data_IF_594181920669
#
_entry.id   IF_594181920669
#
_cell.length_a   1.000
_cell.length_b   1.000
_cell.length_c   1.000
_cell.angle_alpha   90.00
_cell.angle_beta   90.00
_cell.angle_gamma   90.00
#
_symmetry.space_group_name_H-M   'P 1'
#
loop_
_entity.id
_entity.type
_entity.pdbx_description
1 polymer ?
#
# COMPACT_ATOMS: atom_id res chain seq x y z
N UNK A 1 5.97 -36.64 19.30
CA UNK A 1 4.98 -35.53 19.06
C UNK A 1 4.97 -34.11 20.37
N UNK A 2 5.18 -34.17 21.39
CA UNK A 2 5.80 -33.07 22.10
C UNK A 2 7.24 -32.50 21.96
N UNK A 3 8.30 -33.19 20.87
CA UNK A 3 9.78 -32.49 21.05
C UNK A 3 9.57 -31.36 19.54
N UNK A 4 8.55 -31.79 18.53
CA UNK A 4 8.72 -30.99 17.04
C UNK A 4 7.34 -29.91 17.94
N UNK A 5 6.30 -29.83 18.40
CA UNK A 5 6.17 -28.87 19.08
C UNK A 5 6.59 -28.07 19.65
N UNK A 6 7.23 -28.63 20.51
CA UNK A 6 8.40 -27.83 21.41
C UNK A 6 8.95 -26.77 21.06
N UNK A 7 10.27 -27.46 19.57
CA UNK A 7 11.05 -26.97 18.64
C UNK A 7 10.19 -25.72 17.78
N UNK A 8 9.19 -25.95 17.43
CA UNK A 8 8.06 -25.36 16.62
C UNK A 8 7.81 -23.72 17.94
N UNK A 9 7.04 -24.04 19.17
CA UNK A 9 7.51 -22.84 20.06
C UNK A 9 8.42 -22.17 20.36
N UNK A 10 10.10 -22.96 20.29
CA UNK A 10 10.88 -22.30 20.82
C UNK A 10 11.17 -21.50 19.63
N UNK A 11 11.16 -21.74 18.05
CA UNK A 11 11.37 -20.96 17.08
C UNK A 11 10.35 -19.71 16.83
N UNK A 12 9.50 -20.19 17.20
CA UNK A 12 7.99 -18.96 17.30
C UNK A 12 8.51 -17.93 18.74
N UNK A 13 8.80 -18.69 20.04
CA UNK A 13 9.52 -17.62 20.94
C UNK A 13 10.75 -16.99 20.26
N UNK A 14 11.92 -17.62 19.94
CA UNK A 14 12.98 -16.73 19.14
C UNK A 14 12.58 -15.83 17.95
N UNK A 15 12.02 -16.12 17.00
CA UNK A 15 11.32 -15.07 16.30
C UNK A 15 10.53 -13.78 16.75
N UNK A 16 9.41 -14.45 17.95
CA UNK A 16 9.14 -13.28 18.44
C UNK A 16 9.82 -12.74 19.15
N UNK A 17 10.90 -13.16 20.13
CA UNK A 17 12.44 -12.14 20.81
C UNK A 17 12.94 -11.69 19.85
N UNK A 18 13.13 -12.14 18.49
CA UNK A 18 14.06 -11.03 17.30
C UNK A 18 13.02 -10.19 17.03
N UNK A 19 12.31 -10.34 17.09
CA UNK A 19 10.56 -8.84 16.72
C UNK A 19 10.73 -8.74 17.85
N UNK A 20 10.37 -8.56 18.51
CA UNK A 20 10.05 -8.23 20.26
C UNK A 20 11.45 -7.57 21.17
N UNK A 21 12.44 -8.16 20.66
CA UNK A 21 13.64 -7.91 21.52
C UNK A 21 13.85 -6.51 20.93
N UNK A 22 14.33 -5.50 22.41
CA UNK A 22 14.19 -4.39 22.33
C UNK A 22 16.23 -3.85 21.47
N UNK A 23 16.07 -3.84 20.00
CA UNK A 23 16.75 -2.98 19.29
C UNK A 23 15.36 -1.54 19.25
N UNK A 24 16.01 -0.43 19.96
CA UNK A 24 15.79 0.51 20.05
C UNK A 24 14.70 0.68 19.42
N UNK A 25 12.91 0.62 19.59
CA UNK A 25 11.82 1.29 18.46
C UNK A 25 12.29 2.39 17.45
N UNK A 26 12.47 2.19 16.24
CA UNK A 26 12.95 3.96 15.50
C UNK A 26 11.88 4.68 15.16
N UNK A 27 10.84 4.05 15.88
CA UNK A 27 9.71 5.43 16.53
C UNK A 27 9.20 6.01 17.62
N UNK A 28 10.49 5.25 18.21
CA UNK A 28 10.35 5.65 20.03
C UNK A 28 11.06 7.13 20.22
N UNK A 29 11.29 7.44 18.91
CA UNK A 29 11.85 9.14 18.83
C UNK A 29 11.13 9.87 19.96
N UNK A 30 10.91 11.16 19.85
CA UNK A 30 10.43 12.40 20.64
C UNK A 30 8.99 12.35 19.77
N UNK A 31 8.06 13.42 20.86
CA UNK A 31 6.87 13.15 19.85
C UNK A 31 6.55 14.09 18.22
N UNK A 32 5.80 13.68 17.61
CA UNK A 32 5.34 14.02 16.42
C UNK A 32 5.50 15.78 16.64
N UNK A 33 6.20 16.33 15.55
CA UNK A 33 5.63 17.59 15.68
C UNK A 33 4.38 17.89 14.80
N UNK A 34 3.66 19.20 15.66
CA UNK A 34 2.67 19.23 14.45
C UNK A 34 2.77 19.94 13.38
N UNK A 35 1.62 19.89 12.62
CA UNK A 35 1.78 20.08 11.22
C UNK A 35 1.97 21.35 10.61
N UNK A 36 2.87 22.03 9.85
CA UNK A 36 3.41 22.68 9.47
C UNK A 36 2.69 23.84 8.74
N UNK A 37 2.48 25.25 8.28
CA UNK A 37 1.90 25.28 7.40
C UNK A 37 2.13 24.96 5.91
N UNK A 38 0.77 24.91 5.22
CA UNK A 38 0.79 24.04 3.72
C UNK A 38 1.62 24.87 2.91
N UNK A 39 2.75 24.07 2.19
CA UNK A 39 3.89 24.94 1.01
C UNK A 39 2.93 25.21 -0.59
N UNK A 40 2.66 26.63 -1.26
CA UNK A 40 2.28 26.47 -2.28
C UNK A 40 2.71 27.10 -2.99
N UNK A 41 3.88 27.19 -2.77
CA UNK A 41 5.00 27.78 -3.99
C UNK A 41 5.77 26.49 -4.36
N UNK A 42 5.51 26.13 -5.55
CA UNK A 42 5.67 25.39 -6.50
C UNK A 42 7.53 25.45 -7.11
N UNK A 43 7.85 26.34 -6.68
CA UNK A 43 9.19 26.22 -6.58
C UNK A 43 10.01 25.58 -5.52
N UNK A 44 9.28 25.71 -4.07
CA UNK A 44 9.76 25.18 -2.84
C UNK A 44 9.75 23.39 -3.06
N UNK A 45 8.38 23.31 -3.34
CA UNK A 45 7.65 22.10 -3.68
C UNK A 45 8.50 20.95 -4.42
N UNK A 46 9.10 21.70 -5.88
CA UNK A 46 9.83 20.95 -6.95
C UNK A 46 11.43 20.48 -6.10
N UNK A 47 12.03 21.60 -5.53
CA UNK A 47 13.12 21.12 -4.76
C UNK A 47 12.72 20.09 -3.78
N UNK A 48 12.01 19.83 -3.30
CA UNK A 48 11.96 18.90 -2.63
C UNK A 48 11.36 17.25 -3.55
N UNK A 49 10.38 17.52 -4.41
CA UNK A 49 10.20 16.00 -5.45
C UNK A 49 10.50 16.05 -6.54
N UNK A 50 11.46 17.05 -7.15
CA UNK A 50 11.93 16.92 -8.19
C UNK A 50 13.48 16.89 -8.51
N UNK A 51 13.77 16.35 -7.38
CA UNK A 51 15.41 16.37 -7.14
C UNK A 51 15.98 15.40 -8.58
N UNK A 52 16.53 16.08 -9.38
CA UNK A 52 17.21 15.09 -10.30
C UNK A 52 18.20 14.04 -10.01
N UNK A 53 18.28 12.87 -10.56
CA UNK A 53 19.50 11.90 -10.55
C UNK A 53 20.96 12.85 -10.94
N UNK A 54 21.78 12.47 -10.35
CA UNK A 54 23.41 12.68 -11.01
C UNK A 54 24.40 11.73 -10.09
N UNK A 55 25.53 11.00 -10.34
CA UNK A 55 26.16 10.26 -9.77
C UNK A 55 26.70 11.00 -8.09
N UNK A 56 27.01 12.05 -8.43
CA UNK A 56 27.51 13.15 -7.62
C UNK A 56 26.58 13.34 -6.17
N UNK A 57 25.33 13.16 -6.60
CA UNK A 57 24.05 12.99 -5.58
C UNK A 57 23.76 11.96 -5.05
N UNK A 58 24.41 10.25 -5.37
CA UNK A 58 24.28 9.43 -4.95
C UNK A 58 25.20 9.54 -3.24
N UNK A 59 24.75 9.43 -2.19
CA UNK A 59 24.88 8.89 -1.26
C UNK A 59 26.09 7.69 -1.45
N UNK A 60 27.03 7.50 -0.21
CA UNK A 60 27.81 6.97 -0.41
C UNK A 60 28.46 6.61 1.50
N UNK A 61 28.25 5.13 1.86
CA UNK A 61 28.10 4.18 1.45
C UNK A 61 26.51 4.19 2.05
N UNK A 62 26.02 3.26 1.15
CA UNK A 62 24.35 3.22 1.22
C UNK A 62 24.16 1.59 1.90
N UNK A 63 23.30 1.58 2.59
CA UNK A 63 22.63 0.59 3.68
C UNK A 63 21.57 0.32 2.39
N UNK A 64 20.73 0.65 1.28
CA UNK A 64 19.71 0.23 0.54
C UNK A 64 19.37 1.03 -0.51
N UNK A 65 19.07 0.39 -1.48
CA UNK A 65 18.54 1.09 -2.47
C UNK A 65 16.85 0.80 -2.86
N UNK A 66 16.16 1.73 -3.31
CA UNK A 66 14.84 1.22 -3.35
C UNK A 66 14.27 1.59 -4.84
N UNK A 67 13.67 0.81 -5.52
CA UNK A 67 13.79 1.15 -7.15
C UNK A 67 11.88 1.54 -6.92
N UNK A 68 11.39 2.95 -7.46
CA UNK A 68 10.23 3.69 -7.56
C UNK A 68 9.55 4.14 -6.16
N UNK A 69 9.66 5.44 -6.21
CA UNK A 69 9.40 6.40 -5.43
C UNK A 69 7.62 6.25 -5.15
N UNK A 70 7.17 5.38 -5.40
CA UNK A 70 5.66 5.14 -5.02
C UNK A 70 5.22 5.02 -3.34
N UNK A 71 4.00 4.64 -2.74
CA UNK A 71 4.06 5.18 -1.30
C UNK A 71 4.29 3.90 -0.91
N UNK A 72 4.58 2.54 -1.16
CA UNK A 72 5.52 1.50 -0.66
C UNK A 72 7.03 1.86 -0.17
N UNK A 73 7.01 2.55 -1.40
CA UNK A 73 8.63 2.49 -1.49
C UNK A 73 9.20 3.71 -1.13
N UNK A 74 8.85 4.84 -0.90
CA UNK A 74 8.89 5.50 0.09
C UNK A 74 8.63 5.12 1.90
N UNK A 75 7.84 4.81 2.34
CA UNK A 75 7.06 4.08 3.02
C UNK A 75 8.50 3.37 3.48
N UNK A 76 8.88 2.25 3.33
CA UNK A 76 9.81 1.44 3.26
C UNK A 76 11.36 2.57 3.81
N UNK A 77 11.52 3.48 2.67
CA UNK A 77 12.53 4.29 2.44
C UNK A 77 12.91 4.90 3.80
N UNK A 78 11.38 5.59 4.30
CA UNK A 78 11.73 6.71 5.43
C UNK A 78 11.65 5.64 7.06
N UNK A 79 10.61 4.36 7.32
CA UNK A 79 11.20 3.34 7.96
C UNK A 79 12.62 2.98 7.73
N UNK A 80 13.25 2.53 6.74
CA UNK A 80 14.72 2.49 7.06
C UNK A 80 15.65 3.65 7.40
N UNK A 81 15.15 5.03 6.95
CA UNK A 81 15.92 5.80 7.59
C UNK A 81 15.01 6.39 9.16
N UNK A 82 14.58 6.00 9.61
CA UNK A 82 14.52 6.14 11.11
C UNK A 82 14.83 5.18 12.02
N UNK A 83 15.37 4.10 11.12
CA UNK A 83 15.98 3.25 12.29
C UNK A 83 17.91 3.75 12.01
N UNK A 84 18.17 4.90 10.94
CA UNK A 84 19.60 5.19 11.17
C UNK A 84 19.79 4.48 9.56
N UNK A 85 19.32 4.17 8.96
CA UNK A 85 19.97 3.59 7.11
C UNK A 85 19.81 4.92 6.45
N UNK A 86 21.04 4.20 5.51
CA UNK A 86 21.02 5.40 4.17
C UNK A 86 20.59 5.16 3.35
N UNK A 87 19.43 5.14 3.21
CA UNK A 87 18.57 4.51 1.48
C UNK A 87 18.44 5.74 0.12
N UNK A 88 18.77 4.87 -0.76
CA UNK A 88 18.64 5.73 -2.23
C UNK A 88 17.34 5.20 -2.70
N UNK A 89 16.67 6.33 -2.91
CA UNK A 89 14.86 6.13 -3.92
C UNK A 89 15.61 6.47 -5.20
N UNK A 90 15.29 5.80 -6.43
CA UNK A 90 15.30 6.21 -7.64
C UNK A 90 13.81 5.95 -8.42
N UNK A 91 13.86 7.03 -8.65
CA UNK A 91 12.49 7.98 -9.65
C UNK A 91 12.58 7.66 -10.64
N UNK A 92 11.83 6.55 -11.81
CA UNK A 92 11.80 6.94 -13.38
C UNK A 92 11.22 8.69 -13.80
N UNK A 93 10.13 8.36 -13.16
CA UNK A 93 9.98 10.00 -13.29
C UNK A 93 9.98 11.03 -12.93
N UNK A 94 9.63 12.44 -13.44
CA UNK A 94 10.61 13.42 -13.07
C UNK A 94 10.00 14.25 -11.96
N UNK A 95 9.18 13.68 -10.67
CA UNK A 95 8.70 13.78 -9.87
C UNK A 95 8.35 12.25 -8.98
N UNK A 96 8.43 12.83 -7.64
CA UNK A 96 8.57 11.76 -6.96
C UNK A 96 7.27 11.24 -6.45
N UNK A 97 6.77 10.12 -6.13
CA UNK A 97 5.25 10.20 -5.45
C UNK A 97 4.46 8.73 -6.08
N UNK A 98 4.61 8.04 -7.36
CA UNK A 98 3.85 7.11 -7.87
C UNK A 98 2.62 7.76 -7.81
N UNK A 99 1.51 6.92 -7.62
CA UNK A 99 0.35 7.44 -7.80
C UNK A 99 -0.25 8.49 -7.45
N UNK A 100 0.60 9.08 -6.44
CA UNK A 100 0.45 9.95 -5.19
C UNK A 100 0.96 11.40 -5.94
N UNK A 101 2.05 10.86 -7.29
CA UNK A 101 2.36 12.50 -7.50
C UNK A 101 0.83 13.05 -8.54
N UNK A 102 1.46 14.12 -8.95
CA UNK A 102 0.34 15.64 -9.72
C UNK A 102 1.20 16.33 -10.20
N UNK A 103 0.59 16.53 -11.71
CA UNK A 103 0.87 17.56 -12.39
C UNK A 103 0.39 19.02 -12.82
N UNK A 104 1.08 19.78 -13.14
CA UNK A 104 0.21 21.16 -13.60
C UNK A 104 -0.10 21.44 -15.17
N UNK A 105 -1.41 21.77 -15.32
CA UNK A 105 -2.23 22.52 -16.43
C UNK A 105 -2.50 23.43 -16.48
N UNK A 106 -2.53 24.41 -16.96
CA UNK A 106 -3.27 25.90 -16.97
C UNK A 106 -3.36 26.24 -15.85
N UNK A 107 -2.42 26.59 -14.78
CA UNK A 107 -2.52 27.34 -13.52
C UNK A 107 -3.13 25.97 -12.78
N UNK A 108 -3.65 25.03 -12.95
CA UNK A 108 -4.73 23.62 -12.09
C UNK A 108 -3.68 23.07 -11.49
N UNK A 109 -3.16 22.14 -10.71
CA UNK A 109 -2.80 21.08 -10.75
C UNK A 109 -3.82 19.68 -10.25
N UNK A 110 -3.36 18.90 -10.89
CA UNK A 110 -4.00 17.67 -11.31
C UNK A 110 -3.36 16.11 -10.34
N UNK A 111 -4.04 15.62 -9.65
CA UNK A 111 -3.82 14.20 -9.13
C UNK A 111 -3.53 12.87 -10.35
N UNK A 112 -2.83 12.27 -10.33
CA UNK A 112 -2.87 10.72 -11.22
C UNK A 112 -3.46 9.59 -10.51
N UNK A 113 -3.52 9.74 -9.78
CA UNK A 113 -4.52 8.17 -9.18
C UNK A 113 -5.33 8.21 -7.42
N UNK A 114 -4.29 9.09 -6.37
CA UNK A 114 -5.37 9.36 -5.15
C UNK A 114 -6.98 10.22 -5.42
N UNK A 115 -7.46 9.09 -5.17
CA UNK A 115 -9.07 9.98 -5.02
C UNK A 115 -9.71 10.18 -3.68
N UNK A 116 -9.42 9.30 -2.56
CA UNK A 116 -9.11 9.57 -1.23
C UNK A 116 -8.74 8.20 -0.49
N UNK A 117 -8.58 8.57 0.79
CA UNK A 117 -8.21 7.44 1.45
C UNK A 117 -8.82 6.73 3.11
N UNK A 118 -9.05 5.83 3.17
CA UNK A 118 -10.48 5.31 4.27
C UNK A 118 -9.62 4.87 5.39
N UNK A 119 -9.91 4.57 6.68
CA UNK A 119 -9.29 4.45 8.07
C UNK A 119 -8.21 5.64 8.57
N UNK A 120 -8.66 7.04 8.43
CA UNK A 120 -7.95 8.02 8.73
C UNK A 120 -8.49 8.73 9.91
N UNK A 121 -9.12 8.06 10.54
CA UNK A 121 -9.79 8.28 11.80
C UNK A 121 -8.69 8.24 12.94
N UNK A 122 -8.59 9.10 13.90
CA UNK A 122 -7.98 8.93 14.79
C UNK A 122 -7.70 7.89 15.63
N UNK A 123 -6.19 7.41 15.76
CA UNK A 123 -5.80 6.26 16.85
C UNK A 123 -5.89 4.96 15.70
N UNK A 124 -6.53 4.92 14.42
CA UNK A 124 -6.20 3.82 13.85
C UNK A 124 -4.37 3.36 12.74
N UNK A 125 -4.29 2.28 12.55
CA UNK A 125 -3.27 1.88 12.49
C UNK A 125 -2.50 2.59 10.80
N UNK A 126 -3.31 2.84 10.17
CA UNK A 126 -2.96 3.55 8.58
C UNK A 126 -2.43 5.20 9.00
N UNK A 127 -3.42 5.74 9.76
CA UNK A 127 -3.19 6.88 10.35
C UNK A 127 -1.38 7.28 10.98
N UNK A 128 -1.58 5.53 12.08
CA UNK A 128 -0.13 6.02 12.88
C UNK A 128 0.72 5.67 11.73
N UNK A 129 0.61 4.56 10.92
CA UNK A 129 1.70 4.56 10.09
C UNK A 129 2.49 5.93 9.08
N UNK A 130 1.39 6.53 8.37
CA UNK A 130 1.64 7.69 7.56
C UNK A 130 2.11 8.75 8.42
N UNK A 131 1.76 9.19 9.82
CA UNK A 131 2.18 9.70 10.84
C UNK A 131 3.98 9.21 10.88
N UNK A 132 3.91 8.20 10.90
CA UNK A 132 5.39 8.09 11.60
C UNK A 132 6.29 7.82 10.02
N UNK A 133 5.62 7.84 9.33
CA UNK A 133 6.70 8.10 7.67
C UNK A 133 6.69 9.54 7.02
N UNK A 134 6.23 10.21 7.70
CA UNK A 134 5.71 11.84 7.04
C UNK A 134 6.44 12.54 8.51
N UNK A 135 6.58 12.10 9.61
CA UNK A 135 6.65 12.97 10.92
C UNK A 135 5.51 13.60 11.25
N UNK A 136 4.32 12.95 11.10
CA UNK A 136 3.22 13.64 11.25
C UNK A 136 2.45 15.18 10.58
N UNK A 137 2.97 15.57 9.60
CA UNK A 137 3.38 16.41 8.63
C UNK A 137 1.77 16.20 7.75
N UNK A 138 1.33 15.07 7.32
CA UNK A 138 0.24 15.18 6.59
C UNK A 138 -1.43 15.61 7.64
N UNK A 139 -1.56 16.59 6.77
CA UNK A 139 -3.18 17.26 7.13
C UNK A 139 -4.43 16.52 6.12
N UNK A 140 -5.23 15.78 6.97
CA UNK A 140 -5.98 14.97 6.39
C UNK A 140 -7.93 16.26 6.73
N UNK A 141 -7.93 16.11 5.21
CA UNK A 141 -9.44 16.46 5.24
C UNK A 141 -10.73 15.48 5.00
N UNK A 142 -11.67 15.31 6.17
CA UNK A 142 -12.55 14.14 6.07
C UNK A 142 -13.86 14.66 4.54
N UNK A 143 -13.67 13.90 3.87
CA UNK A 143 -14.88 14.61 3.18
C UNK A 143 -16.14 14.87 3.31
N UNK A 144 -17.30 15.70 3.04
CA UNK A 144 -17.77 15.50 3.65
C UNK A 144 -19.39 14.61 2.81
N UNK A 145 -20.25 14.26 3.47
CA UNK A 145 -21.23 13.02 3.70
C UNK A 145 -22.69 13.61 2.78
N UNK A 146 -22.82 12.72 1.60
CA UNK A 146 -22.54 11.53 0.94
C UNK A 146 -21.18 11.68 0.32
N UNK A 147 -20.44 10.58 1.19
CA UNK A 147 -18.59 10.68 0.18
C UNK A 147 -18.54 10.48 -1.26
N UNK A 148 -19.59 9.45 -1.51
CA UNK A 148 -19.84 9.43 -2.74
C UNK A 148 -21.19 9.16 -3.17
N UNK A 149 -21.75 9.16 -4.71
CA UNK A 149 -22.54 9.29 -5.44
C UNK A 149 -22.89 8.07 -6.45
N UNK A 150 -23.41 6.92 -6.73
CA UNK A 150 -23.54 6.48 -7.33
C UNK A 150 -24.79 6.51 -8.33
N UNK A 151 -24.16 6.52 -9.48
CA UNK A 151 -25.64 6.98 -10.56
C UNK A 151 -26.06 5.44 -11.34
N UNK A 152 -26.72 4.94 -11.53
CA UNK A 152 -27.39 3.72 -12.34
C UNK A 152 -28.37 4.18 -12.95
N UNK A 153 -27.68 4.58 -14.70
CA UNK A 153 -29.25 4.88 -15.03
C UNK A 153 -29.70 6.42 -14.51
N UNK A 154 -30.82 6.18 -14.32
CA UNK A 154 -31.80 7.50 -13.57
C UNK A 154 -31.68 7.43 -12.71
N UNK A 155 -31.43 6.35 -12.00
CA UNK A 155 -31.55 5.99 -10.44
C UNK A 155 -30.09 6.46 -9.97
N UNK A 156 -30.42 7.15 -8.53
CA UNK A 156 -28.83 7.59 -7.54
C UNK A 156 -28.82 7.07 -6.06
N UNK A 157 -27.53 6.62 -6.28
CA UNK A 157 -27.35 6.28 -4.68
C UNK A 157 -26.44 6.82 -4.08
N UNK A 158 -26.80 7.07 -2.71
CA UNK A 158 -25.82 7.70 -1.90
C UNK A 158 -24.89 6.97 -0.71
N UNK A 159 -23.82 7.09 -0.88
CA UNK A 159 -22.78 5.86 0.00
C UNK A 159 -22.52 6.97 1.34
N UNK A 160 -23.18 6.83 2.85
CA UNK A 160 -22.53 7.94 3.54
C UNK A 160 -21.44 6.92 4.46
N UNK A 161 -20.79 8.33 5.03
CA UNK A 161 -19.85 7.49 5.72
C UNK A 161 -20.13 6.88 7.59
N UNK A 162 -19.49 5.92 8.23
CA UNK A 162 -20.37 5.62 9.57
C UNK A 162 -20.74 4.22 9.11
N UNK A 163 -20.52 3.40 10.25
CA UNK A 163 -21.09 2.00 10.27
C UNK A 163 -22.60 2.01 10.24
N UNK A 164 -23.24 2.67 10.73
CA UNK A 164 -24.42 2.73 11.56
C UNK A 164 -25.04 3.43 9.94
N UNK A 165 -24.70 4.88 9.98
CA UNK A 165 -25.12 5.76 8.72
C UNK A 165 -25.19 5.00 7.02
N UNK A 166 -24.16 4.13 6.87
CA UNK A 166 -24.01 3.52 5.61
C UNK A 166 -25.14 2.34 5.67
N UNK A 167 -25.41 1.52 6.79
CA UNK A 167 -26.58 0.34 6.80
C UNK A 167 -27.11 1.28 6.49
N UNK A 168 -27.92 2.21 7.79
CA UNK A 168 -29.32 2.94 7.54
C UNK A 168 -29.89 3.30 5.95
N UNK A 169 -28.65 4.31 5.42
CA UNK A 169 -28.69 4.59 3.97
C UNK A 169 -29.22 3.58 3.06
N UNK A 170 -28.56 2.28 2.86
CA UNK A 170 -28.33 1.30 2.27
C UNK A 170 -29.93 0.91 2.54
N UNK A 171 -30.41 0.73 3.77
CA UNK A 171 -31.75 0.38 4.24
C UNK A 171 -33.06 0.98 3.68
N UNK A 172 -32.58 2.20 3.98
CA UNK A 172 -33.70 3.46 2.76
C UNK A 172 -33.79 3.39 1.38
N UNK A 173 -32.70 3.32 1.07
CA UNK A 173 -32.50 3.19 -0.77
C UNK A 173 -33.05 1.82 -0.64
N UNK A 174 -32.94 0.67 -0.24
CA UNK A 174 -33.47 -1.02 -0.63
C UNK A 174 -34.43 -1.42 0.61
N UNK A 175 -35.35 -0.75 0.58
CA UNK A 175 -36.26 -1.08 1.64
C UNK A 175 -36.82 -2.97 1.88
N UNK A 176 -36.50 -3.41 0.58
CA UNK A 176 -36.74 -4.85 0.37
C UNK A 176 -35.39 -5.52 0.95
N UNK A 177 -34.46 -5.16 0.90
CA UNK A 177 -33.02 -5.84 0.70
C UNK A 177 -31.80 -5.80 1.93
N UNK A 178 -33.12 -5.34 3.33
CA UNK A 178 -32.23 -4.99 5.08
C UNK A 178 -31.82 -6.63 4.69
N UNK A 179 -31.69 -7.79 4.79
CA UNK A 179 -31.18 -9.13 5.13
C UNK A 179 -30.04 -9.39 4.12
N UNK A 180 -30.19 -8.68 3.14
CA UNK A 180 -28.67 -8.88 2.23
C UNK A 180 -27.91 -7.90 2.46
N UNK A 181 -28.04 -6.83 2.68
CA UNK A 181 -27.46 -5.30 3.53
C UNK A 181 -26.57 -6.08 4.82
N UNK A 182 -27.24 -6.39 5.66
CA UNK A 182 -26.81 -6.98 6.85
C UNK A 182 -25.72 -8.02 6.97
N UNK A 183 -26.44 -8.78 6.09
CA UNK A 183 -25.51 -10.10 5.67
C UNK A 183 -23.65 -9.67 5.16
N UNK A 184 -24.73 -8.66 3.87
CA UNK A 184 -23.12 -8.19 3.16
C UNK A 184 -21.78 -7.72 4.41
N UNK A 185 -22.91 -6.81 5.28
CA UNK A 185 -21.78 -5.87 6.49
C UNK A 185 -21.42 -6.87 7.41
N UNK A 186 -21.96 -8.36 7.95
CA UNK A 186 -21.75 -9.12 8.96
C UNK A 186 -20.47 -9.91 7.65
N UNK A 187 -20.37 -9.74 6.65
CA UNK A 187 -19.49 -10.89 5.95
C UNK A 187 -18.54 -9.76 5.87
N UNK A 188 -18.20 -8.32 5.67
CA UNK A 188 -17.47 -7.72 5.66
C UNK A 188 -16.32 -7.21 7.06
N UNK A 189 -17.34 -7.65 7.83
CA UNK A 189 -16.46 -7.70 9.51
C UNK A 189 -15.68 -9.09 10.05
N UNK A 190 -16.31 -10.10 9.30
CA UNK A 190 -15.32 -11.16 8.95
C UNK A 190 -14.14 -10.81 8.42
N UNK A 191 -14.41 -10.74 7.29
CA UNK A 191 -13.11 -10.63 6.53
C UNK A 191 -12.20 -9.84 7.08
N UNK A 192 -12.32 -8.39 7.43
CA UNK A 192 -11.34 -7.62 8.51
C UNK A 192 -10.52 -8.12 9.57
N UNK A 193 -11.58 -9.13 10.49
CA UNK A 193 -11.03 -9.60 11.73
C UNK A 193 -10.29 -10.43 11.52
N UNK A 194 -10.10 -11.52 10.35
CA UNK A 194 -9.55 -12.29 9.94
C UNK A 194 -8.45 -12.28 8.33
N UNK A 195 -8.54 -11.32 8.49
CA UNK A 195 -7.57 -10.66 7.18
C UNK A 195 -6.00 -11.26 7.86
N UNK A 196 -5.53 -10.81 8.74
CA UNK A 196 -4.50 -11.17 9.30
C UNK A 196 -4.22 -12.94 8.87
N UNK A 197 -5.27 -13.61 8.93
CA UNK A 197 -4.75 -15.38 8.60
C UNK A 197 -4.19 -15.26 7.05
N UNK A 198 -4.66 -14.46 6.20
CA UNK A 198 -3.68 -14.36 4.84
C UNK A 198 -2.24 -13.67 5.39
N UNK A 199 -1.78 -13.01 6.05
CA UNK A 199 -0.86 -12.57 6.33
C UNK A 199 -0.17 -13.43 6.81
N UNK A 200 -0.45 -14.47 7.56
CA UNK A 200 -0.21 -15.38 8.48
C UNK A 200 0.27 -16.86 7.31
N UNK A 201 -0.63 -16.90 6.52
CA UNK A 201 -0.32 -17.92 5.30
C UNK A 201 0.45 -17.62 4.63
N UNK A 202 1.18 -16.45 4.00
CA UNK A 202 2.25 -15.60 3.19
C UNK A 202 3.31 -16.30 4.14
N UNK A 203 3.23 -16.13 5.28
CA UNK A 203 4.75 -15.81 6.16
C UNK A 203 4.98 -17.63 6.59
N UNK A 204 4.05 -18.00 6.58
CA UNK A 204 4.33 -19.73 6.64
C UNK A 204 5.20 -20.61 5.63
N UNK A 205 5.99 -21.30 6.17
CA UNK A 205 6.74 -22.39 5.62
C UNK A 205 5.74 -23.40 3.61
N UNK A 206 6.23 -23.17 2.61
CA UNK A 206 6.03 -23.64 1.77
C UNK A 206 5.02 -24.96 1.37
N UNK A 207 5.49 -25.37 2.60
CA UNK A 207 5.60 -27.28 2.78
C UNK A 207 3.86 -27.27 3.31
N UNK A 208 3.62 -26.81 4.78
CA UNK A 208 2.53 -26.34 5.18
C UNK A 208 1.34 -25.76 4.17
N UNK A 209 1.92 -24.52 4.07
CA UNK A 209 0.67 -24.07 2.90
C UNK A 209 0.23 -24.71 1.86
N UNK A 210 1.06 -25.70 0.91
CA UNK A 210 0.71 -26.40 0.44
C UNK A 210 0.02 -27.67 0.94
N UNK A 211 0.26 -28.27 1.72
CA UNK A 211 -0.70 -29.38 2.50
C UNK A 211 -2.22 -28.85 2.79
N UNK A 212 -2.05 -27.33 3.55
CA UNK A 212 -3.52 -26.93 4.01
C UNK A 212 -4.13 -26.69 2.70
N UNK A 213 -3.53 -26.17 1.54
CA UNK A 213 -4.05 -25.78 0.54
C UNK A 213 -4.66 -27.26 -0.19
N UNK A 214 -3.83 -28.36 -0.25
CA UNK A 214 -4.70 -30.03 -1.22
C UNK A 214 -5.37 -30.52 -0.29
N UNK A 215 -5.43 -30.33 1.19
CA UNK A 215 -6.31 -31.19 2.39
C UNK A 215 -7.51 -30.20 2.09
N UNK A 216 -7.66 -29.27 1.67
CA UNK A 216 -9.10 -28.43 2.07
C UNK A 216 -9.32 -27.64 2.98
N UNK A 217 -8.37 -28.04 4.02
CA UNK A 217 -8.38 -26.97 5.27
C UNK A 217 -8.52 -25.77 5.34
N UNK A 218 -7.71 -24.81 4.62
CA UNK A 218 -8.20 -23.81 5.17
C UNK A 218 -9.52 -22.86 4.90
N UNK A 219 -10.90 -23.56 4.21
CA UNK A 219 -11.83 -22.57 4.34
C UNK A 219 -12.45 -23.62 5.77
N UNK A 220 -12.15 -24.16 6.11
CA UNK A 220 -12.78 -24.63 7.51
C UNK A 220 -12.34 -24.20 8.34
N UNK A 221 -11.07 -24.01 8.63
CA UNK A 221 -10.41 -22.88 9.55
C UNK A 221 -10.68 -21.45 9.83
N UNK A 222 -11.46 -20.70 8.22
CA UNK A 222 -11.57 -19.43 8.26
C UNK A 222 -12.42 -19.36 6.95
N UNK A 223 -13.86 -18.41 7.35
CA UNK A 223 -14.40 -18.18 6.14
C UNK A 223 -13.36 -17.37 5.17
N UNK A 224 -12.58 -16.39 5.56
CA UNK A 224 -11.59 -15.79 5.24
C UNK A 224 -10.91 -16.90 3.67
N UNK A 225 -10.77 -17.45 3.97
CA UNK A 225 -10.11 -18.13 2.65
C UNK A 225 -11.11 -18.23 1.36
N UNK A 226 -12.15 -18.67 2.37
CA UNK A 226 -13.01 -19.02 0.75
C UNK A 226 -14.13 -17.82 0.20
N UNK A 227 -13.88 -16.85 0.92
CA UNK A 227 -14.04 -15.46 0.43
C UNK A 227 -13.02 -14.43 -0.61
N UNK A 228 -11.89 -15.08 -0.05
CA UNK A 228 -10.93 -14.81 -1.14
C UNK A 228 -10.55 -15.28 -1.98
N UNK A 229 -11.03 -16.97 -2.43
CA UNK A 229 -11.41 -17.66 -3.95
C UNK A 229 -12.47 -17.04 -4.38
N UNK A 230 -13.47 -16.85 -3.77
CA UNK A 230 -15.23 -16.18 -4.69
C UNK A 230 -14.94 -15.09 -5.12
N UNK A 231 -15.51 -15.43 -6.78
CA UNK A 231 -15.58 -14.04 -7.25
C UNK A 231 -16.77 -13.17 -6.78
N UNK A 232 -16.58 -11.81 -6.45
CA UNK A 232 -17.16 -10.76 -6.49
C UNK A 232 -18.74 -10.96 -7.13
N UNK A 233 -19.03 -10.70 -8.31
CA UNK A 233 -20.30 -11.64 -8.58
C UNK A 233 -20.80 -12.49 -8.26
N UNK A 234 -19.81 -13.84 -7.83
CA UNK A 234 -20.98 -14.91 -7.67
C UNK A 234 -20.99 -14.83 -5.91
N UNK A 235 -20.46 -14.19 -5.08
CA UNK A 235 -20.61 -13.68 -3.72
C UNK A 235 -21.75 -12.80 -3.69
N UNK A 236 -21.92 -11.82 -4.49
CA UNK A 236 -23.08 -10.42 -4.45
C UNK A 236 -24.37 -11.20 -4.94
N UNK A 237 -24.60 -12.46 -6.00
CA UNK A 237 -25.41 -13.04 -6.29
C UNK A 237 -26.08 -13.88 -5.49
N UNK A 238 -25.40 -14.54 -4.87
CA UNK A 238 -25.99 -15.55 -3.31
C UNK A 238 -26.52 -14.56 -2.41
N UNK A 239 -26.25 -13.20 -2.26
CA UNK A 239 -26.98 -11.97 -1.00
C UNK A 239 -28.28 -11.40 -1.31
N UNK A 240 -27.92 -11.49 -3.05
CA UNK A 240 -29.38 -10.52 -3.56
C UNK A 240 -29.58 -10.81 -5.16
N UNK A 241 -31.01 -10.67 -5.26
CA UNK A 241 -31.21 -10.53 -7.33
C UNK A 241 -31.55 -9.00 -7.31
N UNK A 242 -31.42 -8.23 -6.41
CA UNK A 242 -31.28 -6.90 -7.06
C UNK A 242 -30.14 -6.27 -8.03
N UNK A 243 -29.89 -5.99 -8.85
CA UNK A 243 -29.27 -5.92 -9.94
C UNK A 243 -28.18 -4.71 -9.12
N UNK A 244 -28.82 -3.01 -8.65
CA UNK A 244 -28.64 -2.18 -8.56
C UNK A 244 -27.48 -2.60 -7.02
N UNK A 245 -28.19 -3.34 -6.29
CA UNK A 245 -27.62 -3.56 -5.20
C UNK A 245 -26.56 -4.15 -5.17
N UNK A 246 -26.50 -5.29 -5.91
CA UNK A 246 -25.26 -5.72 -6.57
C UNK A 246 -24.01 -4.68 -6.57
N UNK A 247 -24.27 -3.80 -8.22
CA UNK A 247 -23.12 -3.10 -8.10
C UNK A 247 -22.69 -2.29 -6.92
N UNK A 248 -24.03 -1.57 -6.56
CA UNK A 248 -22.87 -1.10 -4.94
C UNK A 248 -22.08 -1.96 -4.01
N UNK A 249 -22.57 -3.14 -3.71
CA UNK A 249 -21.15 -3.99 -3.48
C UNK A 249 -20.04 -4.42 -4.03
N UNK A 250 -20.27 -4.27 -5.34
CA UNK A 250 -19.30 -4.34 -6.32
C UNK A 250 -18.26 -3.10 -6.33
N UNK A 251 -18.73 -1.28 -6.09
CA UNK A 251 -18.74 -0.67 -6.35
C UNK A 251 -17.38 -0.19 -6.49
N UNK A 252 -16.52 -0.54 -5.08
CA UNK A 252 -15.30 -0.13 -4.95
C UNK A 252 -14.10 -0.51 -5.49
N UNK A 253 -14.09 -0.56 -6.76
CA UNK A 253 -13.61 -1.14 -7.54
C UNK A 253 -11.62 -0.49 -7.75
N UNK A 254 -11.21 -1.47 -7.75
CA UNK A 254 -10.02 -1.26 -8.19
C UNK A 254 -8.90 -1.81 -9.44
N UNK A 255 -10.16 -1.78 -10.32
CA UNK A 255 -9.41 -1.61 -11.98
C UNK A 255 -10.07 -3.22 -12.61
N UNK A 256 -10.85 -3.96 -12.03
CA UNK A 256 -11.18 -5.57 -12.25
C UNK A 256 -12.37 -5.79 -11.52
N UNK A 257 -13.05 -6.25 -13.15
CA UNK A 257 -14.36 -6.61 -13.58
C UNK A 257 -14.89 -7.56 -12.19
N UNK A 258 -15.90 -7.04 -11.60
CA UNK A 258 -17.00 -7.99 -10.50
C UNK A 258 -16.40 -9.55 -10.80
N UNK A 259 -16.30 -10.37 -11.68
CA UNK A 259 -16.29 -11.65 -11.93
C UNK A 259 -15.52 -12.12 -11.94
N UNK A 260 -13.60 -11.48 -12.06
CA UNK A 260 -12.63 -11.57 -12.25
C UNK A 260 -11.75 -11.10 -10.82
N UNK A 261 -12.62 -10.46 -10.24
CA UNK A 261 -12.22 -9.89 -8.74
C UNK A 261 -12.70 -10.64 -7.46
N UNK A 262 -11.98 -10.60 -6.22
CA UNK A 262 -12.10 -11.28 -5.07
C UNK A 262 -13.26 -10.79 -4.47
N UNK A 263 -14.17 -11.77 -3.99
CA UNK A 263 -15.35 -11.26 -2.94
C UNK A 263 -14.25 -10.34 -1.36
N UNK A 264 -13.33 -10.82 -1.19
CA UNK A 264 -12.63 -10.55 -0.15
C UNK A 264 -12.43 -9.53 0.03
N UNK A 265 -11.54 -9.13 -1.28
CA UNK A 265 -11.31 -7.60 -1.34
C UNK A 265 -11.86 -6.54 -1.79
N UNK A 266 -13.17 -6.56 -2.04
CA UNK A 266 -14.15 -5.32 -1.89
C UNK A 266 -14.51 -5.30 -1.17
N UNK A 267 -14.88 -6.47 -0.07
CA UNK A 267 -15.36 -6.50 1.28
C UNK A 267 -14.46 -5.74 2.18
N UNK A 268 -13.42 -6.05 2.36
CA UNK A 268 -11.98 -5.32 3.09
C UNK A 268 -11.95 -3.49 2.23
N UNK A 269 -12.73 -3.29 0.84
CA UNK A 269 -12.71 -2.05 0.54
C UNK A 269 -13.84 -1.55 1.62
N UNK A 270 -14.99 -1.72 1.35
CA UNK A 270 -16.32 -1.73 2.09
C UNK A 270 -15.47 -0.65 3.43
N UNK A 271 -15.23 -2.48 4.34
CA UNK A 271 -14.52 -1.93 5.65
C UNK A 271 -13.49 -0.62 5.73
N UNK A 272 -12.98 -0.77 4.70
CA UNK A 272 -11.94 0.83 4.43
C UNK A 272 -12.62 2.50 4.83
N UNK A 273 -13.06 2.05 3.93
CA UNK A 273 -14.28 3.21 3.49
C UNK A 273 -15.69 3.77 4.92
N UNK A 274 -15.97 2.40 5.36
CA UNK A 274 -17.60 2.33 6.61
C UNK A 274 -16.77 3.41 7.62
N UNK A 275 -15.71 3.88 7.88
CA UNK A 275 -15.49 4.85 9.19
C UNK A 275 -15.95 6.33 8.24
N UNK A 276 -15.44 6.84 7.26
CA UNK A 276 -15.49 7.83 6.10
C UNK A 276 -14.21 7.55 5.23
N UNK A 277 -14.09 8.63 4.07
CA UNK A 277 -13.21 9.04 3.61
C UNK A 277 -12.50 10.38 3.53
N UNK A 278 -11.41 10.62 3.55
CA UNK A 278 -10.80 11.80 3.58
C UNK A 278 -9.01 11.76 2.39
N UNK A 279 -9.19 13.07 2.05
CA UNK A 279 -8.14 13.75 1.48
C UNK A 279 -6.81 14.28 1.90
N UNK A 280 -5.29 14.08 1.30
CA UNK A 280 -4.97 15.03 1.82
C UNK A 280 -4.59 16.34 1.44
N UNK A 281 -5.10 17.26 2.94
CA UNK A 281 -4.43 18.63 2.48
C UNK A 281 -3.78 19.13 1.78
N UNK A 282 -3.62 19.88 0.53
CA UNK A 282 -3.02 20.32 -0.42
C UNK A 282 -2.24 19.24 -1.68
N UNK A 283 -2.93 18.02 -1.42
CA UNK A 283 -3.50 17.37 -2.89
C UNK A 283 -2.34 15.98 -2.50
N UNK A 284 -2.48 14.74 -3.64
CA UNK A 284 -1.55 13.30 -3.11
C UNK A 284 -0.15 13.66 -3.03
N UNK A 285 0.27 14.70 -3.75
CA UNK A 285 1.59 14.98 -3.15
C UNK A 285 2.89 15.59 -2.28
N UNK A 286 1.14 15.52 -1.09
CA UNK A 286 1.80 16.02 0.10
C UNK A 286 2.64 14.48 0.79
N UNK A 287 1.87 13.13 0.24
CA UNK A 287 2.58 12.20 0.68
C UNK A 287 3.86 12.05 0.30
N UNK A 288 4.45 12.24 -0.85
CA UNK A 288 6.06 12.39 -0.60
C UNK A 288 6.88 13.45 -0.23
N UNK A 289 5.70 14.58 -0.20
CA UNK A 289 6.65 15.81 0.03
C UNK A 289 7.18 15.89 1.54
N UNK A 290 6.30 14.93 2.33
CA UNK A 290 6.57 14.72 4.05
C UNK A 290 7.66 13.86 4.30
N UNK A 291 7.60 12.44 3.19
CA UNK A 291 8.38 11.44 3.33
C UNK A 291 9.79 11.60 2.92
N UNK A 292 9.80 12.51 2.01
CA UNK A 292 11.53 12.83 1.36
C UNK A 292 11.90 13.38 1.95
N UNK A 293 12.27 14.59 2.74
CA UNK A 293 12.79 15.25 3.93
C UNK A 293 13.40 14.05 5.31
N UNK A 294 12.26 13.09 5.66
CA UNK A 294 12.48 11.77 6.55
C UNK A 294 13.61 11.13 6.05
N UNK A 295 13.62 11.01 4.78
CA UNK A 295 14.42 9.79 4.07
C UNK A 295 15.91 10.39 4.11
N UNK A 296 16.14 12.20 4.01
CA UNK A 296 17.35 12.70 3.38
C UNK A 296 17.94 13.32 4.74
N UNK A 297 17.20 13.45 5.79
CA UNK A 297 17.72 13.56 7.20
C UNK A 297 18.65 12.59 8.01
N UNK A 298 17.97 11.43 7.50
CA UNK A 298 18.97 10.25 7.94
C UNK A 298 20.31 10.37 6.87
N UNK A 299 20.64 10.79 6.06
CA UNK A 299 21.76 11.22 4.73
C UNK A 299 21.00 9.74 3.82
N UNK A 300 20.19 9.77 3.48
CA UNK A 300 19.47 9.28 2.47
C UNK A 300 19.34 10.06 1.17
N UNK A 301 18.64 9.58 0.14
CA UNK A 301 18.30 10.37 -1.13
C UNK A 301 17.22 10.17 -1.67
N UNK A 302 16.61 11.10 -2.19
CA UNK A 302 15.13 10.42 -3.32
C UNK A 302 15.44 11.31 -4.61
N UNK A 303 15.94 10.45 -5.93
CA UNK A 303 16.20 10.57 -6.94
C UNK A 303 15.37 10.09 -8.14
N UNK A 304 14.93 11.58 -8.74
CA UNK A 304 13.84 11.62 -10.37
C UNK A 304 14.61 11.56 -11.18
N UNK A 305 13.93 11.11 -12.44
CA UNK A 305 14.58 10.77 -13.77
C UNK A 305 16.00 9.77 -13.92
N UNK A 306 15.52 8.56 -12.97
CA UNK A 306 16.20 7.36 -12.66
C UNK A 306 15.81 6.09 -12.97
N UNK A 307 15.89 6.10 -13.89
CA UNK A 307 15.56 4.61 -14.57
C UNK A 307 16.44 3.82 -14.29
N UNK A 308 15.98 2.65 -13.44
CA UNK A 308 16.63 1.57 -13.03
C UNK A 308 16.49 0.57 -14.19
N UNK A 309 17.93 0.04 -14.88
CA UNK A 309 17.41 -0.95 -16.10
C UNK A 309 17.74 -2.52 -15.15
N UNK A 310 18.30 -2.15 -14.67
CA UNK A 310 18.56 -4.21 -13.99
C UNK A 310 18.81 -3.85 -12.28
N UNK A 311 18.59 -4.79 -12.23
CA UNK A 311 19.07 -5.49 -10.65
C UNK A 311 20.35 -6.01 -10.99
N UNK A 312 21.37 -5.78 -10.12
CA UNK A 312 22.87 -6.04 -10.11
C UNK A 312 22.77 -7.49 -9.21
N UNK A 313 23.46 -8.65 -10.04
CA UNK A 313 23.23 -10.14 -9.48
C UNK A 313 24.47 -10.50 -9.03
N UNK A 314 24.84 -11.57 -8.30
CA UNK A 314 26.19 -12.24 -8.10
C UNK A 314 26.30 -13.57 -8.81
N UNK A 315 26.84 -14.63 -8.66
CA UNK A 315 27.07 -15.72 -9.25
C UNK A 315 25.78 -16.81 -8.81
N UNK A 316 26.27 -16.15 -7.36
CA UNK A 316 24.94 -17.32 -6.39
C UNK A 316 23.26 -16.52 -6.23
N UNK A 317 22.86 -15.81 -6.87
CA UNK A 317 21.89 -14.92 -6.89
C UNK A 317 21.33 -13.65 -6.01
N UNK A 318 22.69 -13.50 -5.39
CA UNK A 318 22.70 -12.27 -4.13
C UNK A 318 22.30 -11.00 -4.95
N UNK A 319 21.78 -10.24 -4.86
CA UNK A 319 21.85 -8.48 -5.16
C UNK A 319 22.74 -8.05 -4.60
N UNK A 320 23.09 -7.12 -5.16
CA UNK A 320 24.55 -6.39 -5.15
C UNK A 320 24.14 -4.97 -5.42
N UNK A 321 22.92 -4.73 -5.71
CA UNK A 321 22.64 -2.91 -6.26
C UNK A 321 21.66 -2.86 -7.66
N UNK A 322 21.96 -1.72 -7.96
CA UNK A 322 21.36 -1.17 -9.42
C UNK A 322 21.63 -0.48 -10.52
N UNK A 323 21.97 -0.86 -11.78
CA UNK A 323 22.42 0.24 -13.11
C UNK A 323 21.06 0.90 -12.82
N UNK A 324 21.72 2.15 -13.22
CA UNK A 324 21.15 3.48 -13.75
C UNK A 324 20.93 4.31 -14.84
N UNK A 325 20.26 4.43 -16.02
CA UNK A 325 20.86 5.18 -17.00
C UNK A 325 19.79 6.56 -17.30
N UNK A 326 20.34 7.99 -17.12
CA UNK A 326 19.34 8.95 -16.70
C UNK A 326 19.15 9.29 -17.95
N UNK A 327 19.84 8.81 -19.38
CA UNK A 327 19.36 9.41 -20.40
C UNK A 327 18.91 8.25 -21.83
N UNK A 328 18.84 8.40 -22.70
CA UNK A 328 18.80 7.74 -24.24
C UNK A 328 20.44 7.65 -24.80
N UNK A 329 21.26 6.95 -24.89
CA UNK A 329 22.64 7.00 -25.28
C UNK A 329 23.66 7.43 -23.73
N UNK A 330 23.32 7.44 -22.74
CA UNK A 330 23.96 7.65 -21.55
C UNK A 330 24.66 6.27 -20.82
N UNK A 331 26.05 6.09 -20.48
CA UNK A 331 26.17 4.89 -20.00
C UNK A 331 25.60 4.56 -18.46
N UNK A 332 25.47 3.38 -18.34
CA UNK A 332 24.66 2.64 -16.85
C UNK A 332 25.74 3.16 -15.69
N UNK A 333 25.84 3.68 -14.78
CA UNK A 333 26.26 3.72 -13.62
C UNK A 333 25.34 2.83 -12.48
N UNK A 334 26.49 1.79 -12.30
CA UNK A 334 25.91 1.03 -11.09
C UNK A 334 25.93 1.42 -9.74
N UNK A 335 25.32 1.15 -9.39
CA UNK A 335 25.03 1.96 -7.39
C UNK A 335 24.76 0.42 -6.73
N UNK A 336 25.98 0.66 -6.23
CA UNK A 336 26.25 -0.60 -5.07
C UNK A 336 25.20 -0.30 -3.72
N UNK A 337 24.16 -1.25 -3.31
CA UNK A 337 23.86 -1.26 -1.92
C UNK A 337 23.43 -2.91 -1.61
N UNK A 338 23.69 -3.41 -0.37
CA UNK A 338 23.89 -4.54 0.36
C UNK A 338 21.98 -4.93 0.62
N UNK A 339 21.31 -4.16 0.06
CA UNK A 339 19.99 -4.35 0.18
C UNK A 339 19.06 -4.06 -1.28
N UNK A 340 18.28 -4.53 -2.38
CA UNK A 340 17.56 -4.00 -3.14
C UNK A 340 16.44 -4.46 -2.84
N UNK A 341 15.20 -3.36 -2.83
CA UNK A 341 13.97 -2.95 -2.61
C UNK A 341 13.25 -2.63 -3.53
N UNK A 342 12.20 -3.73 -4.59
CA UNK A 342 11.60 -3.12 -5.87
C UNK A 342 9.90 -2.71 -5.60
N UNK A 343 9.88 -1.64 -5.60
CA UNK A 343 8.58 -0.85 -5.72
C UNK A 343 7.91 -0.37 -6.57
N UNK A 344 9.07 -1.27 -8.10
CA UNK A 344 8.37 -1.24 -9.34
C UNK A 344 7.13 -1.86 -10.08
N UNK A 345 6.58 -2.48 -8.84
CA UNK A 345 5.56 -3.81 -9.43
C UNK A 345 5.85 -5.17 -9.62
N UNK A 346 5.42 -5.93 -9.48
CA UNK A 346 5.84 -7.40 -9.67
C UNK A 346 6.35 -7.67 -11.39
N UNK A 347 5.58 -7.07 -12.05
CA UNK A 347 5.80 -7.24 -13.72
C UNK A 347 6.72 -6.93 -14.05
N UNK A 348 7.44 -5.94 -13.80
CA UNK A 348 8.14 -4.52 -14.30
C UNK A 348 9.53 -5.34 -13.41
N UNK A 349 9.44 -5.67 -11.51
CA UNK A 349 10.72 -6.03 -11.02
C UNK A 349 11.03 -7.65 -12.03
N UNK A 350 10.37 -8.94 -11.90
CA UNK A 350 10.37 -10.35 -12.61
C UNK A 350 10.68 -9.87 -13.84
N UNK A 351 9.68 -9.29 -14.47
CA UNK A 351 9.87 -9.18 -16.31
C UNK A 351 10.85 -8.23 -16.68
N UNK A 352 11.12 -7.58 -15.95
CA UNK A 352 12.72 -6.31 -16.79
C UNK A 352 13.61 -6.47 -15.94
N UNK A 353 13.63 -6.24 -14.98
CA UNK A 353 14.48 -5.38 -14.36
C UNK A 353 15.17 -6.63 -13.40
N UNK A 354 15.23 -7.70 -12.99
CA UNK A 354 15.78 -9.04 -12.70
C UNK A 354 16.83 -9.57 -13.96
N UNK A 355 17.95 -9.99 -13.99
CA UNK A 355 18.96 -10.25 -15.23
C UNK A 355 18.31 -12.22 -15.50
N UNK A 356 18.23 -12.54 -16.88
CA UNK A 356 17.92 -13.69 -17.32
C UNK A 356 17.38 -14.87 -16.53
N UNK A 357 18.55 -14.82 -15.89
CA UNK A 357 19.37 -16.08 -15.22
C UNK A 357 18.60 -16.42 -13.89
N UNK A 358 17.93 -14.97 -13.46
CA UNK A 358 17.22 -15.11 -12.59
C UNK A 358 16.03 -14.52 -12.06
N UNK A 359 15.40 -14.93 -13.27
CA UNK A 359 14.21 -14.46 -13.86
C UNK A 359 13.41 -15.43 -13.60
N UNK A 360 12.07 -14.98 -12.99
CA UNK A 360 10.75 -16.35 -12.80
C UNK A 360 9.84 -15.61 -13.45
N UNK A 361 9.30 -16.58 -14.12
CA UNK A 361 7.29 -16.03 -14.43
C UNK A 361 6.23 -15.89 -13.50
N UNK A 362 6.23 -13.90 -13.08
CA UNK A 362 5.22 -14.19 -12.07
C UNK A 362 3.78 -14.64 -12.16
#
# INVERSE_FOLDING_TARGET
LLLPVALATLALARVAHRLLAPSGNPFSGPPLEPPRPLVTDQRARDRVLKQGFSARRVPDPLDAVVIGSGVGGLAVAATLAKAGRRVLVLEQHDQAGGCCHTFQQHGVEFDVGIHYVGQLHEGSLLRVALDQVTDGQLCWHRLPDPYDEVTLGARRYLLRSGKVAFVTALEEQFPDEKEAIREFMKLSKVASRHAALLALLKLSPRWLVTVLLRSGLLPRLSPVFRMAATSQSQAAARLTSNPDLRALFGYLFYGTAPRDSSFLVNALMVHHYQRGAWYPRGGASEVAFHAVPVIERAGGAVLVRAPVTRVLVSADGTALGVAVRAGPGEEELEIRAPLVISDAGVFNTFGKLLPPHVRSHP
#
